data_IF_456611026857
#
_entry.id   IF_456611026857
#
_cell.length_a   1.000
_cell.length_b   1.000
_cell.length_c   1.000
_cell.angle_alpha   90.00
_cell.angle_beta   90.00
_cell.angle_gamma   90.00
#
_symmetry.space_group_name_H-M   'P 1'
#
loop_
_entity.id
_entity.type
_entity.pdbx_description
1 polymer ?
#
# COMPACT_ATOMS: atom_id res chain seq x y z
N UNK A 1 -16.69 -18.81 4.11
CA UNK A 1 -17.09 -17.77 2.76
C UNK A 1 -16.68 -16.46 3.64
N UNK A 2 -15.34 -15.67 3.77
CA UNK A 2 -14.72 -14.78 4.74
C UNK A 2 -16.12 -13.31 3.60
N UNK A 3 -17.06 -13.26 4.51
CA UNK A 3 -17.73 -11.85 3.78
C UNK A 3 -16.55 -10.36 3.93
N UNK A 4 -15.97 -10.49 2.64
CA UNK A 4 -14.63 -9.19 2.60
C UNK A 4 -15.59 -7.85 3.37
N UNK A 5 -14.94 -6.97 4.20
CA UNK A 5 -15.48 -5.85 5.00
C UNK A 5 -15.87 -4.77 3.83
N UNK A 6 -17.21 -4.32 4.15
CA UNK A 6 -18.51 -3.71 2.57
C UNK A 6 -17.58 -2.70 2.93
N UNK A 7 -16.81 -2.29 3.40
CA UNK A 7 -16.32 -0.40 3.29
C UNK A 7 -14.90 -0.93 2.81
N UNK A 8 -14.37 -1.83 2.44
CA UNK A 8 -13.22 -2.25 1.76
C UNK A 8 -13.57 -2.91 0.29
N UNK A 9 -14.87 -3.68 0.40
CA UNK A 9 -15.65 -3.41 -1.16
C UNK A 9 -16.05 -2.40 -1.89
N UNK A 10 -16.44 -1.20 -1.13
CA UNK A 10 -17.14 -0.01 -1.82
C UNK A 10 -15.98 0.82 -2.23
N UNK A 11 -14.60 1.06 -1.30
CA UNK A 11 -13.49 1.89 -1.56
C UNK A 11 -12.91 0.56 -2.83
N UNK A 12 -12.52 -0.90 -3.38
CA UNK A 12 -12.49 -1.02 -4.08
C UNK A 12 -12.71 -1.15 -5.49
N UNK A 13 -14.34 -0.82 -5.35
CA UNK A 13 -15.04 -1.35 -6.52
C UNK A 13 -15.29 -0.57 -7.73
N UNK A 14 -15.06 1.17 -7.31
CA UNK A 14 -14.71 2.08 -8.14
C UNK A 14 -13.84 2.26 -9.13
N UNK A 15 -14.41 2.87 -10.23
CA UNK A 15 -13.39 3.18 -11.41
C UNK A 15 -12.69 4.17 -10.97
N UNK A 16 -12.71 5.08 -10.06
CA UNK A 16 -11.72 6.48 -9.91
C UNK A 16 -10.75 6.39 -8.95
N UNK A 17 -10.08 7.29 -8.82
CA UNK A 17 -8.47 7.76 -8.35
C UNK A 17 -8.62 6.90 -7.46
N UNK A 18 -9.40 7.06 -6.14
CA UNK A 18 -9.51 6.74 -4.76
C UNK A 18 -9.81 4.58 -4.49
N UNK A 19 -10.23 4.39 -5.92
CA UNK A 19 -10.29 2.94 -5.74
C UNK A 19 -8.76 2.36 -6.41
N UNK A 20 -8.32 3.17 -7.55
CA UNK A 20 -6.68 2.90 -7.68
C UNK A 20 -5.75 2.80 -6.63
N UNK A 21 -5.97 3.36 -5.87
CA UNK A 21 -5.19 3.65 -4.86
C UNK A 21 -5.48 3.14 -3.39
N UNK A 22 -6.55 2.83 -3.51
CA UNK A 22 -6.95 1.51 -2.19
C UNK A 22 -6.38 -0.09 -3.49
N UNK A 23 -6.30 -0.14 -4.58
CA UNK A 23 -6.19 -1.79 -4.90
C UNK A 23 -4.22 -1.63 -4.27
N UNK A 24 -3.82 -0.48 -5.36
CA UNK A 24 -2.32 -0.41 -5.39
C UNK A 24 -1.65 -0.64 -3.96
N UNK A 25 -2.83 0.22 -2.87
CA UNK A 25 -2.28 0.32 -1.30
C UNK A 25 -2.48 -1.37 -0.97
N UNK A 26 -3.17 -2.29 -1.27
CA UNK A 26 -3.38 -3.42 -0.95
C UNK A 26 -2.33 -4.42 -1.45
N UNK A 27 -2.34 -3.88 -2.90
CA UNK A 27 -1.10 -4.63 -3.91
C UNK A 27 0.44 -4.84 -3.29
N UNK A 28 0.45 -3.26 -2.95
CA UNK A 28 1.77 -3.17 -2.26
C UNK A 28 2.07 -4.43 -1.06
N UNK A 29 0.90 -3.72 -0.05
CA UNK A 29 0.98 -4.52 1.29
C UNK A 29 1.13 -6.05 1.35
N UNK A 30 0.35 -6.58 0.50
CA UNK A 30 0.71 -8.08 0.50
C UNK A 30 1.97 -8.29 -0.13
N UNK A 31 2.93 -7.59 -1.00
CA UNK A 31 3.87 -7.47 -1.48
C UNK A 31 5.08 -7.43 -0.78
N UNK A 32 4.98 -6.51 0.27
CA UNK A 32 6.01 -6.29 1.22
C UNK A 32 5.88 -7.49 2.08
N UNK A 33 4.75 -7.80 2.89
CA UNK A 33 4.51 -8.69 3.83
C UNK A 33 5.10 -9.79 3.09
N UNK A 34 4.68 -10.33 1.89
CA UNK A 34 5.52 -11.70 0.82
C UNK A 34 7.03 -11.51 1.14
N UNK A 35 7.54 -9.88 0.45
CA UNK A 35 8.67 -10.29 0.69
C UNK A 35 9.62 -10.19 1.93
N UNK A 36 8.92 -9.54 2.93
CA UNK A 36 9.82 -9.81 4.62
C UNK A 36 9.59 -11.54 4.52
N UNK A 37 8.64 -11.91 4.77
CA UNK A 37 8.43 -13.36 5.32
C UNK A 37 9.92 -14.16 4.19
N UNK A 38 10.01 -13.85 3.06
CA UNK A 38 10.77 -14.53 2.07
C UNK A 38 12.10 -14.23 2.67
N UNK A 39 12.38 -12.89 3.10
CA UNK A 39 13.77 -12.05 3.21
C UNK A 39 13.87 -13.08 4.83
N UNK A 40 12.95 -13.21 5.47
CA UNK A 40 13.44 -14.27 7.18
C UNK A 40 13.72 -15.03 6.61
N UNK A 41 12.92 -16.16 6.02
CA UNK A 41 12.70 -17.73 5.69
C UNK A 41 14.66 -18.03 4.59
N UNK A 42 14.85 -16.75 3.48
CA UNK A 42 16.23 -17.40 2.80
C UNK A 42 17.33 -16.91 3.21
N UNK A 43 17.09 -15.49 3.84
CA UNK A 43 18.11 -14.86 4.60
C UNK A 43 18.51 -14.78 6.02
N UNK A 44 17.51 -14.98 6.98
CA UNK A 44 17.89 -15.27 8.10
C UNK A 44 18.23 -13.68 8.63
N UNK A 45 17.15 -12.70 7.61
CA UNK A 45 17.06 -11.20 8.05
C UNK A 45 15.49 -10.79 8.33
N UNK A 46 15.73 -9.91 9.42
CA UNK A 46 14.15 -9.24 10.20
C UNK A 46 14.81 -7.77 10.13
N UNK A 47 13.55 -7.10 9.43
CA UNK A 47 13.35 -5.66 9.24
C UNK A 47 12.86 -5.25 10.49
N UNK A 48 12.81 -4.20 11.17
CA UNK A 48 12.29 -3.65 12.12
C UNK A 48 10.26 -3.58 11.50
N UNK A 49 9.48 -2.96 12.54
CA UNK A 49 8.03 -3.07 11.99
C UNK A 49 8.13 -1.45 11.82
N UNK A 50 8.91 -0.65 11.69
CA UNK A 50 9.18 0.17 11.74
C UNK A 50 9.37 0.61 10.17
N UNK A 51 10.52 -0.26 10.14
CA UNK A 51 10.89 0.07 8.62
C UNK A 51 10.46 -0.70 7.79
N UNK A 52 9.77 -1.84 7.66
CA UNK A 52 8.40 -2.33 6.73
C UNK A 52 7.42 -1.02 6.69
N UNK A 53 7.03 -0.48 7.51
CA UNK A 53 5.76 0.52 7.50
C UNK A 53 6.29 1.59 6.61
N UNK A 54 7.60 1.85 6.94
CA UNK A 54 8.27 3.01 6.38
C UNK A 54 8.25 2.64 4.59
N UNK A 55 8.47 1.36 4.80
CA UNK A 55 8.47 0.42 3.08
C UNK A 55 6.90 1.02 2.43
N UNK A 56 6.34 0.09 3.35
CA UNK A 56 5.06 0.41 2.38
C UNK A 56 4.43 2.01 2.31
N UNK A 57 4.84 2.84 2.92
CA UNK A 57 4.51 4.07 2.77
C UNK A 57 4.96 4.78 1.56
N UNK A 58 6.40 4.05 1.62
CA UNK A 58 6.88 4.68 0.23
C UNK A 58 6.50 4.50 -0.82
N UNK A 59 6.09 3.13 -0.92
CA UNK A 59 5.69 1.96 -2.06
C UNK A 59 4.22 2.92 -2.74
N UNK A 60 3.51 2.98 -1.75
CA UNK A 60 2.23 3.88 -1.72
C UNK A 60 2.51 5.35 -2.69
N UNK A 61 3.77 5.87 -1.76
CA UNK A 61 3.47 7.22 -2.20
C UNK A 61 4.33 7.42 -3.97
N UNK A 62 5.60 6.40 -4.19
CA UNK A 62 6.14 6.33 -5.17
C UNK A 62 4.80 5.80 -6.22
N UNK A 63 4.06 4.81 -6.48
CA UNK A 63 3.06 4.54 -6.82
C UNK A 63 1.63 5.37 -7.33
N UNK A 64 1.65 6.76 -6.42
CA UNK A 64 0.69 8.31 -6.32
C UNK A 64 2.19 8.65 -6.65
N UNK A 65 2.97 8.96 -6.78
CA UNK A 65 3.89 9.90 -8.31
C UNK A 65 3.66 9.51 -9.04
N UNK A 66 3.46 8.48 -9.83
CA UNK A 66 4.04 8.15 -10.69
C UNK A 66 2.53 8.49 -12.00
N UNK A 67 0.99 8.86 -11.19
CA UNK A 67 0.20 9.75 -11.64
C UNK A 67 0.25 10.99 -10.92
N UNK A 68 0.14 12.09 -12.05
CA UNK A 68 0.02 13.73 -11.26
C UNK A 68 -1.60 14.05 -10.58
N UNK A 69 -2.32 13.06 -10.77
CA UNK A 69 -3.84 13.43 -10.00
C UNK A 69 -3.59 12.96 -8.53
N UNK A 70 -3.15 11.90 -8.25
CA UNK A 70 -2.98 10.62 -6.98
C UNK A 70 -1.55 11.68 -6.12
N UNK A 71 -0.78 12.27 -6.61
CA UNK A 71 0.20 12.90 -6.08
C UNK A 71 -0.29 14.10 -5.39
N UNK A 72 -1.45 14.96 -6.24
CA UNK A 72 -2.16 16.10 -5.28
C UNK A 72 -3.00 15.60 -4.11
N UNK A 73 -3.91 14.18 -4.27
CA UNK A 73 -4.43 13.72 -3.31
C UNK A 73 -3.67 13.40 -1.73
N UNK A 74 -2.57 12.71 -2.39
CA UNK A 74 -1.49 12.32 -1.58
C UNK A 74 -0.91 13.90 -0.61
N UNK A 75 -0.87 14.49 -1.39
CA UNK A 75 -0.35 15.90 -0.42
C UNK A 75 -1.73 16.11 0.71
N UNK A 76 -2.96 16.50 -0.23
CA UNK A 76 -4.14 16.59 0.71
C UNK A 76 -4.30 15.80 1.58
N UNK A 77 -3.68 14.44 2.02
CA UNK A 77 -4.35 13.55 2.82
C UNK A 77 -3.27 13.87 4.11
N UNK A 78 -1.58 14.74 3.68
CA UNK A 78 -0.61 14.93 4.88
C UNK A 78 0.18 13.84 4.97
N UNK A 79 0.11 12.87 3.86
CA UNK A 79 0.99 11.27 4.18
C UNK A 79 2.45 11.91 3.86
N UNK A 80 2.66 12.77 3.30
CA UNK A 80 3.84 13.71 2.88
C UNK A 80 4.32 14.54 3.41
N UNK A 81 5.86 14.56 4.18
CA UNK A 81 6.69 15.77 4.44
C UNK A 81 6.51 17.24 3.46
#
# INVERSE_FOLDING_TARGET
>A
MARGDPVAVLNANGKNIKATMYRASIVACAYLIWQERNTRVTQQKQRSHEQITRLILQEVACTSSLSSKLASIMRELNLYP
#
